data_IF_629278725894
#
_entry.id   IF_629278725894
#
_cell.length_a   1.000
_cell.length_b   1.000
_cell.length_c   1.000
_cell.angle_alpha   90.00
_cell.angle_beta   90.00
_cell.angle_gamma   90.00
#
_symmetry.space_group_name_H-M   'P 1'
#
loop_
_entity.id
_entity.type
_entity.pdbx_description
1 polymer ?
#
# COMPACT_ATOMS: atom_id res chain seq x y z
N UNK A 1 -32.07 -10.83 -10.44
CA UNK A 1 -31.95 -10.02 -8.70
C UNK A 1 -30.21 -10.79 -8.87
N UNK A 2 -29.05 -9.78 -8.64
CA UNK A 2 -28.06 -10.15 -8.63
C UNK A 2 -27.70 -10.18 -6.96
N UNK A 3 -27.65 -11.32 -6.19
CA UNK A 3 -27.00 -11.29 -4.78
C UNK A 3 -25.92 -10.57 -4.53
N UNK A 4 -26.72 -9.74 -3.65
CA UNK A 4 -25.19 -9.14 -2.94
C UNK A 4 -24.46 -10.37 -2.70
N UNK A 5 -23.28 -10.52 -2.77
CA UNK A 5 -22.21 -11.06 -2.65
C UNK A 5 -22.07 -10.82 -1.02
N UNK A 6 -22.17 -11.49 0.30
CA UNK A 6 -21.76 -11.31 1.65
C UNK A 6 -20.16 -11.45 1.46
N UNK A 7 -19.91 -9.77 1.30
CA UNK A 7 -18.16 -9.91 1.87
C UNK A 7 -17.89 -10.22 2.96
N UNK A 8 -17.93 -11.32 3.40
CA UNK A 8 -16.45 -11.81 3.72
C UNK A 8 -15.90 -10.96 5.05
N UNK A 9 -16.52 -11.22 6.28
CA UNK A 9 -15.77 -10.37 7.72
C UNK A 9 -14.77 -11.23 8.38
N UNK A 10 -14.43 -12.49 7.49
CA UNK A 10 -13.16 -13.20 8.48
C UNK A 10 -11.88 -12.44 8.36
N UNK A 11 -10.73 -12.72 9.63
CA UNK A 11 -9.36 -12.46 9.37
C UNK A 11 -9.10 -13.65 8.72
N UNK A 12 -9.44 -14.85 8.38
CA UNK A 12 -8.58 -15.68 7.65
C UNK A 12 -8.75 -15.28 6.24
N UNK A 13 -9.88 -14.74 5.61
CA UNK A 13 -10.02 -14.76 4.37
C UNK A 13 -9.49 -12.88 4.24
N UNK A 14 -9.60 -12.34 4.60
CA UNK A 14 -8.28 -11.10 4.24
C UNK A 14 -7.39 -11.57 4.36
N UNK A 15 -6.46 -12.68 5.24
CA UNK A 15 -5.59 -13.11 4.79
C UNK A 15 -5.24 -14.09 3.79
N UNK A 16 -5.96 -14.68 3.27
CA UNK A 16 -5.79 -15.67 2.10
C UNK A 16 -6.09 -14.57 0.74
N UNK A 17 -6.55 -13.61 0.40
CA UNK A 17 -6.09 -12.56 -0.05
C UNK A 17 -5.38 -11.77 -0.23
N UNK A 18 -5.02 -11.62 0.96
CA UNK A 18 -3.26 -10.75 0.99
C UNK A 18 -2.25 -11.21 0.58
N UNK A 19 -2.35 -12.35 1.18
CA UNK A 19 -1.25 -13.30 0.53
C UNK A 19 -1.28 -13.71 -1.42
N UNK A 20 -2.59 -13.49 -1.56
CA UNK A 20 -2.20 -13.52 -3.31
C UNK A 20 -2.27 -12.30 -3.83
N UNK A 21 -2.27 -11.28 -3.17
CA UNK A 21 -1.74 -9.97 -3.90
C UNK A 21 -0.38 -9.49 -3.18
N UNK A 22 0.27 -10.19 -2.22
CA UNK A 22 1.79 -9.71 -1.33
C UNK A 22 2.60 -9.09 -2.63
N UNK A 23 3.05 -10.34 -3.46
CA UNK A 23 4.01 -9.77 -4.48
C UNK A 23 3.41 -8.72 -4.85
N UNK A 24 2.54 -8.59 -6.12
CA UNK A 24 2.08 -7.32 -6.90
C UNK A 24 2.02 -6.07 -6.09
N UNK A 25 1.72 -6.05 -4.11
CA UNK A 25 1.62 -5.17 -3.39
C UNK A 25 3.28 -4.90 -3.20
N UNK A 26 4.02 -5.31 -3.11
CA UNK A 26 5.40 -5.43 -3.20
C UNK A 26 6.08 -4.87 -3.86
N UNK A 27 5.82 -5.17 -5.27
CA UNK A 27 6.45 -4.68 -6.71
C UNK A 27 5.78 -3.34 -7.19
N UNK A 28 4.43 -2.90 -6.21
CA UNK A 28 3.83 -1.58 -6.05
C UNK A 28 4.95 -0.60 -5.61
N UNK A 29 4.93 -1.10 -4.04
CA UNK A 29 5.65 -0.58 -3.50
C UNK A 29 7.29 -0.16 -3.76
N UNK A 30 7.97 -1.32 -4.65
CA UNK A 30 9.31 -1.18 -5.35
C UNK A 30 9.52 -0.02 -5.88
N UNK A 31 8.58 -0.23 -7.51
CA UNK A 31 8.26 0.58 -8.13
C UNK A 31 7.82 2.35 -7.92
N UNK A 32 7.06 2.41 -6.73
CA UNK A 32 6.72 3.77 -5.74
C UNK A 32 8.03 4.29 -5.19
N UNK A 33 9.21 3.42 -4.44
CA UNK A 33 10.23 3.91 -4.23
C UNK A 33 11.39 4.47 -5.38
N UNK A 34 11.38 4.07 -6.51
CA UNK A 34 12.30 4.43 -7.83
C UNK A 34 11.16 5.07 -8.23
N UNK A 35 10.41 6.00 -7.57
CA UNK A 35 9.27 6.77 -8.60
C UNK A 35 8.69 6.82 -9.80
N UNK A 36 8.77 5.49 -10.11
CA UNK A 36 7.92 4.83 -11.56
C UNK A 36 6.65 5.01 -11.30
N UNK A 37 5.70 4.46 -10.04
CA UNK A 37 4.73 4.29 -9.97
C UNK A 37 3.63 4.49 -8.91
N UNK A 38 2.40 4.88 -8.90
CA UNK A 38 1.63 5.22 -7.48
C UNK A 38 1.23 3.75 -6.92
N UNK A 39 1.12 3.55 -5.56
CA UNK A 39 1.05 2.49 -4.96
C UNK A 39 -0.59 2.74 -3.89
N UNK A 40 -1.24 4.25 -3.92
CA UNK A 40 -2.12 4.56 -3.39
C UNK A 40 -3.37 3.29 -3.51
N UNK A 41 -3.43 2.73 -4.66
CA UNK A 41 -4.62 1.64 -4.92
C UNK A 41 -4.51 0.78 -3.84
N UNK A 42 -3.19 0.39 -3.60
CA UNK A 42 -2.83 -0.79 -2.76
C UNK A 42 -3.59 -0.72 -1.75
N UNK A 43 -3.20 0.61 -0.63
CA UNK A 43 -3.65 1.16 0.82
C UNK A 43 -4.60 1.51 0.56
N UNK A 44 -5.02 1.99 0.08
CA UNK A 44 -6.72 1.82 -0.23
C UNK A 44 -7.62 0.73 -0.02
N UNK A 45 -6.85 -0.48 -1.47
CA UNK A 45 -7.93 -1.78 -1.53
C UNK A 45 -7.80 -2.82 -0.17
N UNK A 46 -6.56 -2.36 0.74
CA UNK A 46 -5.82 -2.92 2.04
C UNK A 46 -6.96 -2.61 3.02
N UNK A 47 -6.88 -1.10 3.45
CA UNK A 47 -7.96 -0.17 4.48
C UNK A 47 -9.62 -1.06 3.79
N UNK A 48 -9.59 -0.91 3.06
CA UNK A 48 -11.22 -0.98 2.46
C UNK A 48 -11.88 -2.50 2.77
N UNK A 49 -10.99 -3.41 2.86
CA UNK A 49 -10.70 -4.88 3.28
C UNK A 49 -10.95 -4.93 4.92
N UNK A 50 -10.01 -4.87 5.59
CA UNK A 50 -9.77 -4.65 6.64
C UNK A 50 -11.15 -4.03 7.49
N UNK A 51 -11.22 -2.78 6.88
CA UNK A 51 -12.43 -2.25 7.49
C UNK A 51 -13.60 -3.27 7.02
N UNK A 52 -13.69 -4.09 6.69
CA UNK A 52 -15.31 -5.24 5.97
C UNK A 52 -15.28 -6.20 7.19
N UNK A 53 -13.65 -6.65 8.00
CA UNK A 53 -13.57 -7.19 8.89
C UNK A 53 -13.86 -6.67 10.36
N UNK A 54 -13.09 -5.67 10.49
CA UNK A 54 -13.53 -4.94 11.55
C UNK A 54 -13.70 -2.77 11.39
N UNK A 55 -14.84 -1.99 11.16
CA UNK A 55 -14.70 -1.07 10.74
C UNK A 55 -13.64 0.12 11.53
N UNK A 56 -13.61 -0.43 12.88
CA UNK A 56 -12.05 0.54 13.59
C UNK A 56 -10.81 0.26 13.20
N UNK A 57 -10.20 -0.91 12.60
CA UNK A 57 -9.33 -0.99 11.90
C UNK A 57 -8.67 -0.13 10.71
N UNK A 58 -7.12 0.20 10.91
CA UNK A 58 -6.76 0.77 9.84
C UNK A 58 -5.44 -0.06 9.16
N UNK A 59 -5.34 0.25 7.79
CA UNK A 59 -3.90 -0.78 8.08
C UNK A 59 -2.89 0.10 7.42
N UNK A 60 -1.82 0.43 8.00
CA UNK A 60 -0.53 1.08 6.95
C UNK A 60 0.63 -0.10 6.63
N UNK A 61 1.35 0.48 5.29
CA UNK A 61 2.60 -0.27 4.99
C UNK A 61 3.89 0.96 5.01
N UNK A 62 4.66 0.16 5.38
CA UNK A 62 6.06 0.85 4.94
C UNK A 62 7.16 -0.10 4.43
N UNK A 63 7.61 -0.02 3.46
CA UNK A 63 8.89 -0.76 2.98
C UNK A 63 10.12 -0.19 3.67
N UNK A 64 11.14 -1.00 4.24
CA UNK A 64 12.18 -1.08 4.79
C UNK A 64 13.26 -0.79 3.63
N UNK A 65 14.37 -0.23 4.20
CA UNK A 65 15.42 0.23 3.29
C UNK A 65 16.35 -1.52 2.93
N UNK A 66 16.13 -2.31 3.84
CA UNK A 66 16.47 -3.62 3.81
C UNK A 66 15.25 -4.56 2.34
N UNK A 67 14.43 -4.15 2.11
CA UNK A 67 13.87 -4.50 1.26
C UNK A 67 12.49 -4.90 1.62
N UNK A 68 12.09 -5.22 3.14
CA UNK A 68 11.27 -6.20 3.72
C UNK A 68 9.79 -4.99 3.66
N UNK A 69 8.91 -5.82 3.59
CA UNK A 69 7.52 -4.99 3.17
C UNK A 69 6.85 -4.94 5.04
N UNK A 70 6.27 -4.04 5.59
CA UNK A 70 5.77 -4.04 6.91
C UNK A 70 4.53 -3.71 7.04
N UNK A 71 3.51 -4.42 6.91
CA UNK A 71 2.64 -4.12 7.60
C UNK A 71 1.84 -3.70 8.86
N UNK A 72 1.58 -2.80 9.05
CA UNK A 72 1.13 -2.10 10.52
C UNK A 72 -0.50 -2.37 10.84
N UNK A 73 -1.11 -3.09 11.51
CA UNK A 73 -2.77 -2.77 11.49
C UNK A 73 -2.81 -2.20 12.65
N UNK A 74 -3.61 -1.29 12.61
CA UNK A 74 -4.19 0.01 14.31
C UNK A 74 -6.01 0.17 14.07
N UNK A 75 -5.99 -0.12 15.84
CA UNK A 75 -7.75 0.16 15.47
C UNK A 75 -7.89 -0.26 17.56
N UNK A 76 -9.65 -0.23 17.19
CA UNK A 76 -10.28 -0.37 18.77
C UNK A 76 -9.35 -1.22 19.83
N UNK A 77 -9.26 -1.14 20.86
CA UNK A 77 -8.59 -2.19 21.43
C UNK A 77 -9.20 -3.33 21.82
N UNK A 78 -8.32 -4.84 21.42
CA UNK A 78 -8.65 -5.71 21.34
C UNK A 78 -8.83 -6.31 19.78
N UNK A 79 -9.89 -5.27 18.92
CA UNK A 79 -9.70 -5.65 17.72
C UNK A 79 -8.67 -6.17 16.82
N UNK A 80 -7.38 -5.77 17.19
CA UNK A 80 -6.30 -6.00 16.45
C UNK A 80 -5.70 -7.40 16.44
N UNK A 81 -5.59 -8.11 17.97
CA UNK A 81 -4.86 -9.00 18.24
C UNK A 81 -6.20 -10.12 17.12
N UNK A 82 -6.94 -10.17 17.45
CA UNK A 82 -7.78 -11.35 16.34
C UNK A 82 -7.50 -11.53 14.69
N UNK A 83 -6.87 -10.06 14.28
CA UNK A 83 -6.82 -10.29 13.03
C UNK A 83 -5.29 -10.78 12.49
N UNK A 84 -4.26 -10.23 13.86
CA UNK A 84 -2.94 -10.66 13.56
C UNK A 84 -2.71 -11.81 14.17
N UNK A 85 -3.60 -12.52 14.82
CA UNK A 85 -3.60 -14.03 14.90
C UNK A 85 -3.78 -15.01 14.18
N UNK A 86 -4.09 -14.38 12.86
CA UNK A 86 -4.42 -15.16 11.80
C UNK A 86 -3.02 -14.98 10.53
N UNK A 87 -2.78 -13.93 11.16
CA UNK A 87 -1.63 -13.57 9.70
C UNK A 87 -0.49 -14.67 9.29
N UNK A 88 -0.27 -15.20 7.90
CA UNK A 88 0.27 -16.19 7.32
C UNK A 88 1.70 -15.35 7.55
N UNK A 89 2.89 -16.59 7.28
CA UNK A 89 4.12 -16.12 7.07
C UNK A 89 4.41 -16.19 5.80
N UNK A 90 4.65 -14.62 5.00
CA UNK A 90 5.21 -14.36 3.80
C UNK A 90 6.31 -14.40 4.02
N UNK A 91 7.27 -14.52 2.90
CA UNK A 91 8.73 -14.21 2.68
C UNK A 91 8.76 -12.59 1.74
N UNK A 92 9.58 -11.76 3.23
CA UNK A 92 9.45 -10.30 3.09
C UNK A 92 8.67 -9.95 3.33
N UNK A 93 7.51 -9.98 4.46
CA UNK A 93 6.68 -10.03 4.68
C UNK A 93 6.78 -9.46 6.50
N UNK A 94 6.13 -8.57 7.25
CA UNK A 94 6.33 -8.73 8.65
C UNK A 94 5.05 -7.86 8.96
N UNK A 95 4.44 -8.35 9.70
CA UNK A 95 3.07 -8.24 10.10
C UNK A 95 3.05 -8.01 12.01
N UNK A 96 2.69 -6.07 11.96
CA UNK A 96 3.36 -5.81 13.51
C UNK A 96 1.73 -4.95 13.59
N UNK A 97 1.65 -5.34 15.03
CA UNK A 97 0.50 -4.34 15.85
C UNK A 97 1.01 -3.17 16.22
N UNK A 98 0.30 -1.87 16.29
CA UNK A 98 0.73 -0.61 16.85
C UNK A 98 2.07 -0.84 17.50
N UNK A 99 3.15 -0.12 17.26
CA UNK A 99 4.42 -0.14 18.12
C UNK A 99 4.11 1.53 18.99
N UNK A 100 3.55 0.89 20.17
CA UNK A 100 3.64 2.00 21.72
C UNK A 100 5.54 2.36 21.36
N UNK A 101 5.45 3.41 20.75
CA UNK A 101 6.84 4.30 21.55
C UNK A 101 8.48 4.61 20.46
N UNK A 102 7.96 3.57 19.59
CA UNK A 102 9.29 4.13 18.58
C UNK A 102 8.81 4.05 17.27
N UNK A 103 8.56 5.15 16.93
CA UNK A 103 8.50 5.23 15.07
C UNK A 103 9.43 4.88 14.49
N UNK A 104 9.10 3.29 14.06
CA UNK A 104 10.51 3.39 12.79
C UNK A 104 10.18 4.32 11.60
N UNK A 105 11.55 4.86 11.56
CA UNK A 105 12.09 6.05 10.57
C UNK A 105 11.09 5.88 9.63
N UNK A 106 9.95 6.81 9.60
CA UNK A 106 9.14 6.50 8.34
C UNK A 106 10.02 7.54 7.34
N UNK A 107 10.20 6.95 6.18
CA UNK A 107 10.22 7.91 4.63
C UNK A 107 8.94 8.29 4.42
N UNK A 108 8.88 9.43 4.90
CA UNK A 108 7.44 10.27 4.09
C UNK A 108 7.70 9.55 2.51
N UNK A 109 6.79 8.95 2.21
CA UNK A 109 5.99 8.11 0.51
C UNK A 109 6.48 9.85 0.06
N UNK A 110 7.27 10.67 -0.19
CA UNK A 110 6.80 11.38 -0.99
C UNK A 110 6.12 10.95 -2.66
N UNK A 111 5.34 11.02 -2.74
CA UNK A 111 4.42 11.07 -4.05
C UNK A 111 5.74 10.93 -4.92
N UNK A 112 5.57 9.68 -5.62
CA UNK A 112 6.65 10.04 -7.02
C UNK A 112 6.47 11.44 -7.38
N UNK A 113 7.26 12.15 -7.92
CA UNK A 113 7.14 13.43 -8.86
C UNK A 113 6.52 12.81 -10.04
N UNK A 114 5.11 13.15 -9.96
CA UNK A 114 4.32 13.09 -11.45
C UNK A 114 5.28 13.45 -12.60
N UNK A 115 5.87 12.56 -13.22
CA UNK A 115 6.76 13.08 -14.34
C UNK A 115 5.58 14.22 -15.49
N UNK A 116 5.80 15.54 -15.10
CA UNK A 116 4.79 16.11 -15.47
C UNK A 116 4.41 16.17 -16.95
N UNK A 117 3.09 15.32 -17.19
CA UNK A 117 2.46 15.50 -17.87
C UNK A 117 2.61 16.99 -18.37
N UNK A 118 2.74 17.77 -17.86
CA UNK A 118 2.88 19.75 -18.00
C UNK A 118 4.17 19.55 -19.07
N UNK A 119 5.17 18.70 -19.32
CA UNK A 119 5.60 18.95 -20.31
C UNK A 119 5.65 18.77 -21.89
N UNK A 120 4.27 18.23 -22.27
CA UNK A 120 3.59 18.17 -23.69
C UNK A 120 2.96 19.57 -23.64
N UNK A 121 2.36 20.15 -22.26
CA UNK A 121 1.63 21.80 -23.66
C UNK A 121 2.91 22.64 -23.42
N UNK A 122 3.97 22.50 -23.27
CA UNK A 122 4.80 23.62 -24.22
C UNK A 122 4.39 23.95 -25.71
N UNK A 123 3.89 24.84 -26.30
CA UNK A 123 4.20 25.27 -27.90
C UNK A 123 5.29 24.88 -28.28
N UNK A 124 6.04 24.25 -28.97
CA UNK A 124 6.73 23.60 -29.86
C UNK A 124 7.64 25.42 -30.54
N UNK A 125 8.27 26.45 -29.61
CA UNK A 125 8.49 27.51 -29.51
C UNK A 125 10.37 27.30 -30.02
N UNK A 126 10.89 26.07 -30.76
CA UNK A 126 12.39 26.47 -30.99
C UNK A 126 12.49 26.41 -32.30
N UNK A 127 12.56 27.56 -32.69
CA UNK A 127 13.39 28.06 -34.15
C UNK A 127 14.25 27.19 -34.40
N UNK A 128 14.32 26.38 -35.77
CA UNK A 128 15.35 25.78 -36.75
C UNK A 128 16.20 27.11 -36.78
N UNK A 129 17.26 27.75 -36.61
CA UNK A 129 18.16 28.31 -36.45
C UNK A 129 19.63 27.33 -36.53
N UNK A 130 20.00 27.00 -37.55
CA UNK A 130 21.16 25.92 -37.54
C UNK A 130 21.23 25.70 -38.90
N UNK A 131 21.37 27.10 -39.96
CA UNK A 131 21.86 26.92 -41.54
C UNK A 131 22.18 27.95 -41.72
N UNK A 132 23.77 28.34 -42.39
CA UNK A 132 23.91 29.35 -42.64
C UNK A 132 24.79 30.42 -42.09
#
# INVERSE_FOLDING_TARGET
MFGKRDFDSSPRRFWTWFAAEAEGISNALEALSRGEADAEWAIEAINNRIKRVNPTLEADIVRTLDGQCCLTITGADGAVDPVLACAPRLRGWQFLPPVSGKATPRIPFLRAPRPSLDVLAAPITGRFEAYA
#
